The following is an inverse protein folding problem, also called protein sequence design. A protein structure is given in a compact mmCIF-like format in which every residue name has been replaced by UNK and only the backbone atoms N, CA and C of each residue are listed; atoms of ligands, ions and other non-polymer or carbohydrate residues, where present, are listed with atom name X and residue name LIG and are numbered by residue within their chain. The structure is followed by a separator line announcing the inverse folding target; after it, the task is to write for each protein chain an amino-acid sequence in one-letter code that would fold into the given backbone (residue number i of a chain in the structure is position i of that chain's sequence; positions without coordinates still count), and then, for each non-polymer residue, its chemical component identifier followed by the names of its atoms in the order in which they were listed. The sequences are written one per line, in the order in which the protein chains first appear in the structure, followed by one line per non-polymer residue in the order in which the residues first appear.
data_IF_430336900524
#
_entry.id   IF_430336900524
#
_cell.length_a   1.000
_cell.length_b   1.000
_cell.length_c   1.000
_cell.angle_alpha   90.00
_cell.angle_beta   90.00
_cell.angle_gamma   90.00
#
_symmetry.space_group_name_H-M   'P 1'
#
loop_
_entity.id
_entity.type
_entity.pdbx_description
1 polymer ?
#
# COMPACT_ATOMS: atom_id res chain seq x y z
N UNK A 1 19.59 -5.38 -2.97
CA UNK A 1 20.30 -3.65 -2.06
C UNK A 1 20.02 -4.02 -0.87
N UNK A 2 20.98 -4.19 -0.17
CA UNK A 2 20.81 -4.20 1.48
C UNK A 2 20.20 -3.01 1.99
N UNK A 3 19.44 -3.09 3.11
CA UNK A 3 19.05 -2.11 3.92
C UNK A 3 18.56 -2.96 5.28
N UNK A 4 17.82 -2.11 6.40
CA UNK A 4 17.60 -2.47 7.64
C UNK A 4 16.41 -2.97 7.42
N UNK A 5 15.23 -2.89 6.55
CA UNK A 5 13.98 -3.51 6.01
C UNK A 5 14.33 -4.90 5.57
N UNK A 6 15.51 -4.88 4.47
CA UNK A 6 15.70 -6.36 3.66
C UNK A 6 16.21 -7.71 4.77
N UNK A 7 16.70 -7.35 5.78
CA UNK A 7 17.37 -7.66 7.08
C UNK A 7 15.93 -8.16 8.04
N UNK A 8 15.44 -7.10 8.48
CA UNK A 8 14.69 -7.48 9.24
C UNK A 8 13.22 -8.53 8.78
N UNK A 9 12.88 -8.19 7.22
CA UNK A 9 12.22 -8.79 6.16
C UNK A 9 12.28 -10.24 5.91
N UNK A 10 13.67 -10.29 5.89
CA UNK A 10 14.21 -11.69 5.10
C UNK A 10 14.04 -11.27 3.32
N UNK A 11 14.11 -10.30 2.78
CA UNK A 11 13.91 -10.13 1.47
C UNK A 11 15.06 -9.95 0.46
N UNK A 12 15.17 -9.63 -0.48
CA UNK A 12 16.42 -9.37 -0.87
C UNK A 12 16.14 -7.75 -1.65
N UNK A 13 15.63 -7.19 -2.15
CA UNK A 13 15.28 -5.94 -2.28
C UNK A 13 13.90 -5.30 -1.66
N UNK A 14 14.49 -3.87 -1.03
CA UNK A 14 13.90 -3.04 -0.52
C UNK A 14 12.51 -2.58 -0.68
N UNK A 15 11.79 -3.56 -1.59
CA UNK A 15 10.76 -2.69 -2.49
C UNK A 15 9.51 -3.58 -1.71
N UNK A 16 8.23 -2.74 -1.50
CA UNK A 16 7.49 -3.58 -0.43
C UNK A 16 6.12 -3.50 -1.85
N UNK A 17 5.15 -4.54 -2.09
CA UNK A 17 3.63 -4.93 -2.34
C UNK A 17 2.84 -4.02 -1.46
N UNK A 18 2.17 -3.19 -1.39
CA UNK A 18 0.84 -2.54 -0.97
C UNK A 18 -0.07 -3.88 -0.98
N UNK A 19 -1.12 -4.23 0.47
CA UNK A 19 -2.09 -4.86 0.67
C UNK A 19 -3.02 -3.56 0.39
N UNK A 20 -3.64 -4.08 -1.13
CA UNK A 20 -4.45 -3.49 -1.92
C UNK A 20 -6.12 -4.70 -1.85
N UNK A 21 -6.95 -4.33 -0.90
CA UNK A 21 -8.48 -4.86 -1.68
C UNK A 21 -9.22 -4.78 -2.84
N UNK A 22 -9.34 -6.36 -3.09
CA UNK A 22 -9.54 -6.38 -4.34
C UNK A 22 -8.94 -6.46 -5.90
N UNK A 23 -7.42 -6.08 -5.25
CA UNK A 23 -5.96 -5.84 -6.34
C UNK A 23 -5.19 -7.19 -5.48
N UNK A 24 -4.85 -6.88 -4.65
CA UNK A 24 -3.19 -7.75 -4.12
C UNK A 24 -3.87 -9.22 -3.65
N UNK A 25 -3.93 -10.05 -4.94
CA UNK A 25 -4.12 -11.41 -5.02
C UNK A 25 -3.14 -11.99 -4.60
N UNK A 26 -3.07 -13.40 -4.74
CA UNK A 26 -1.50 -14.83 -5.18
C UNK A 26 -1.37 -14.52 -6.52
N UNK A 27 -1.84 -14.18 -6.97
CA UNK A 27 -0.71 -14.26 -8.14
C UNK A 27 0.09 -12.67 -8.03
N UNK A 28 -0.09 -11.82 -8.00
CA UNK A 28 0.43 -10.67 -7.50
C UNK A 28 1.55 -10.51 -6.58
N UNK A 29 1.37 -10.89 -5.33
CA UNK A 29 1.66 -11.64 -3.95
C UNK A 29 3.00 -12.41 -4.21
N UNK A 30 2.75 -13.66 -4.97
CA UNK A 30 3.82 -14.55 -5.55
C UNK A 30 5.09 -14.09 -6.61
N UNK A 31 4.01 -13.06 -7.17
CA UNK A 31 5.02 -12.51 -8.59
C UNK A 31 6.33 -11.32 -7.88
N UNK A 32 5.94 -10.84 -6.45
CA UNK A 32 6.95 -9.75 -6.21
C UNK A 32 7.76 -10.22 -4.93
N UNK A 33 7.11 -11.54 -4.45
CA UNK A 33 8.06 -12.24 -3.79
C UNK A 33 9.26 -12.70 -4.14
N UNK A 34 8.50 -13.44 -5.43
CA UNK A 34 9.76 -14.53 -6.32
C UNK A 34 10.92 -13.62 -6.99
N UNK A 35 10.60 -12.49 -6.95
CA UNK A 35 11.33 -11.23 -7.59
C UNK A 35 12.35 -11.01 -6.08
N UNK A 36 12.40 -11.10 -5.18
CA UNK A 36 13.01 -10.60 -4.35
C UNK A 36 12.67 -9.34 -3.15
N UNK A 37 11.36 -8.75 -4.00
CA UNK A 37 10.60 -7.44 -3.00
C UNK A 37 9.70 -8.70 -1.88
N UNK A 38 9.20 -7.54 -1.44
CA UNK A 38 8.06 -8.01 -0.09
C UNK A 38 6.86 -8.10 -0.93
N UNK A 39 5.92 -9.06 -1.07
CA UNK A 39 4.69 -9.24 -1.41
C UNK A 39 3.92 -9.22 -0.23
N UNK A 40 2.26 -8.76 -0.34
CA UNK A 40 1.41 -8.18 0.60
C UNK A 40 -0.19 -8.50 0.20
N UNK A 41 -0.52 -9.15 0.71
CA UNK A 41 -1.96 -10.00 0.23
C UNK A 41 -3.07 -9.01 0.66
N UNK A 42 -3.97 -8.38 0.33
CA UNK A 42 -5.08 -7.05 0.75
C UNK A 42 -6.15 -7.74 0.91
N UNK A 43 -6.23 -8.52 2.28
CA UNK A 43 -7.34 -9.22 2.42
C UNK A 43 -8.20 -8.83 3.53
N UNK A 44 -8.77 -7.14 3.46
CA UNK A 44 -9.23 -6.58 3.94
C UNK A 44 -11.07 -6.26 3.68
N UNK A 45 -11.01 -7.17 2.19
CA UNK A 45 -12.26 -7.10 1.92
C UNK A 45 -12.40 -8.26 1.09
N UNK A 46 -11.71 -9.11 1.79
CA UNK A 46 -12.29 -10.49 1.77
C UNK A 46 -13.07 -11.02 2.50
N UNK A 47 -13.57 -12.36 2.44
CA UNK A 47 -14.27 -13.33 3.60
C UNK A 47 -12.95 -13.85 3.70
N UNK A 48 -13.26 -14.61 5.38
CA UNK A 48 -11.99 -15.30 5.99
C UNK A 48 -11.83 -16.60 5.45
N UNK A 49 -12.88 -17.56 4.81
CA UNK A 49 -12.57 -18.29 3.83
C UNK A 49 -11.49 -18.02 2.77
N UNK A 50 -11.84 -16.70 1.67
CA UNK A 50 -11.35 -16.30 0.93
C UNK A 50 -10.05 -15.86 1.54
N UNK A 51 -9.48 -15.32 2.06
CA UNK A 51 -8.43 -14.72 3.03
C UNK A 51 -7.56 -16.26 3.05
N UNK A 52 -8.05 -17.22 3.68
CA UNK A 52 -7.49 -18.45 4.04
C UNK A 52 -6.72 -19.20 2.60
N UNK A 53 -7.74 -19.18 1.57
CA UNK A 53 -7.63 -19.99 0.67
C UNK A 53 -6.29 -18.84 -0.42
N UNK A 54 -6.52 -17.47 -0.23
CA UNK A 54 -5.74 -16.85 -0.74
C UNK A 54 -4.10 -16.83 -0.47
N UNK A 55 -3.31 -17.14 1.01
CA UNK A 55 -2.71 -17.32 1.75
C UNK A 55 -2.13 -19.00 1.53
N UNK A 56 -2.67 -20.03 1.41
CA UNK A 56 -2.78 -20.92 1.10
C UNK A 56 -1.96 -21.23 -0.54
N UNK A 57 -2.92 -20.78 -1.47
CA UNK A 57 -2.53 -20.60 -2.67
C UNK A 57 -0.67 -19.26 -2.87
N UNK A 58 -0.71 -19.07 -1.94
CA UNK A 58 1.05 -17.82 -1.98
C UNK A 58 1.41 -19.11 -1.51
N UNK A 59 1.04 -19.69 -0.27
CA UNK A 59 2.35 -20.58 0.02
C UNK A 59 2.46 -21.78 -0.80
N UNK A 60 1.94 -22.57 -1.55
CA UNK A 60 1.70 -23.53 -2.29
C UNK A 60 2.76 -23.20 -3.73
N UNK A 61 3.21 -21.58 -4.01
CA UNK A 61 3.95 -21.03 -4.84
C UNK A 61 4.86 -20.57 -4.46
N UNK A 62 5.20 -19.87 -3.22
CA UNK A 62 6.23 -19.24 -2.70
C UNK A 62 6.50 -19.79 -1.75
N UNK A 63 7.98 -19.82 -0.84
CA UNK A 63 8.67 -19.99 0.15
C UNK A 63 9.11 -18.64 0.97
N UNK A 64 9.10 -17.63 -0.28
CA UNK A 64 9.53 -16.52 0.01
C UNK A 64 8.53 -15.53 1.21
N UNK A 65 9.14 -14.74 1.86
CA UNK A 65 8.56 -13.96 2.63
C UNK A 65 7.25 -13.23 2.32
N UNK A 66 6.10 -13.10 3.03
CA UNK A 66 5.27 -12.03 2.33
C UNK A 66 4.19 -11.90 3.77
N UNK A 67 3.32 -10.67 3.00
CA UNK A 67 2.72 -9.89 4.51
C UNK A 67 0.73 -10.52 3.99
N UNK A 68 0.02 -10.41 5.41
CA UNK A 68 -1.37 -9.42 4.61
C UNK A 68 -1.46 -8.43 5.69
N UNK A 69 -2.69 -7.90 4.85
CA UNK A 69 -2.94 -6.47 5.19
C UNK A 69 -4.61 -6.61 5.83
N UNK A 70 -4.44 -6.09 6.84
CA UNK A 70 -5.79 -6.22 7.17
C UNK A 70 -6.38 -4.50 8.09
N UNK A 71 -7.79 -4.28 7.53
CA UNK A 71 -7.88 -2.89 8.25
C UNK A 71 -8.51 -3.27 9.66
N UNK A 72 -7.51 -2.94 10.91
CA UNK A 72 -8.29 -2.95 11.99
C UNK A 72 -9.16 -1.96 12.56
N UNK A 73 -9.61 -1.08 11.86
CA UNK A 73 -10.77 -0.36 12.18
C UNK A 73 -12.09 -0.91 11.94
N UNK A 74 -11.90 -2.01 10.90
CA UNK A 74 -13.53 -2.81 10.85
C UNK A 74 -14.22 -3.66 11.95
N UNK A 75 -15.24 -3.96 12.01
CA UNK A 75 -15.76 -4.01 12.63
C UNK A 75 -15.60 -5.75 12.56
N UNK A 76 -15.52 -6.65 13.14
CA UNK A 76 -15.64 -7.76 13.19
C UNK A 76 -14.09 -8.84 14.76
N UNK A 77 -13.97 -9.99 14.42
CA UNK A 77 -12.94 -11.19 14.80
C UNK A 77 -11.65 -10.02 14.13
N UNK A 78 -10.73 -9.67 14.64
CA UNK A 78 -9.56 -9.46 14.25
C UNK A 78 -8.18 -10.42 14.33
N UNK A 79 -8.15 -10.53 15.97
CA UNK A 79 -7.66 -11.67 16.68
C UNK A 79 -7.43 -12.95 16.25
N UNK A 80 -8.91 -13.41 15.25
CA UNK A 80 -9.05 -14.69 14.97
C UNK A 80 -9.02 -14.55 13.32
N UNK A 81 -8.65 -13.17 13.03
CA UNK A 81 -8.28 -13.06 11.36
C UNK A 81 -6.70 -13.40 11.67
N UNK A 82 -5.44 -12.19 12.54
CA UNK A 82 -4.61 -12.18 12.49
C UNK A 82 -4.23 -13.93 12.72
N UNK A 83 -5.24 -14.44 13.69
CA UNK A 83 -4.46 -16.09 13.94
C UNK A 83 -4.16 -16.95 12.87
N UNK A 84 -5.36 -16.91 11.89
CA UNK A 84 -5.52 -17.46 10.63
C UNK A 84 -4.28 -16.88 9.80
N UNK A 85 -4.02 -15.68 9.64
CA UNK A 85 -2.80 -15.35 8.84
C UNK A 85 -1.65 -15.80 9.82
N UNK A 86 -1.33 -16.05 10.73
CA UNK A 86 -0.40 -16.65 11.30
C UNK A 86 -0.17 -17.95 11.12
N UNK A 87 -1.50 -19.00 11.12
CA UNK A 87 -1.22 -20.54 10.66
C UNK A 87 -1.00 -20.69 9.45
N UNK A 88 -1.85 -19.82 8.35
CA UNK A 88 -1.06 -19.75 7.01
C UNK A 88 0.04 -19.33 6.80
N UNK A 89 0.91 -19.27 7.57
CA UNK A 89 2.89 -19.15 7.46
C UNK A 89 2.81 -17.99 6.57
N UNK A 90 2.18 -16.44 6.72
CA UNK A 90 2.19 -15.40 6.20
C UNK A 90 3.87 -14.77 7.65
N UNK A 91 4.78 -14.11 6.40
CA UNK A 91 5.88 -13.34 8.35
C UNK A 91 5.52 -11.98 8.54
N UNK A 92 4.36 -11.45 8.10
CA UNK A 92 4.03 -10.11 8.58
C UNK A 92 2.50 -10.02 8.30
N UNK A 93 2.28 -9.75 9.71
CA UNK A 93 0.41 -9.13 9.53
C UNK A 93 0.87 -7.48 9.07
N UNK A 94 0.06 -7.15 8.39
CA UNK A 94 0.18 -5.58 7.97
C UNK A 94 -0.84 -4.75 8.89
N UNK A 95 -1.11 -3.72 9.74
CA UNK A 95 -2.20 -3.18 10.28
C UNK A 95 -2.31 -2.01 9.61
N UNK A 96 -3.83 -1.40 8.89
CA UNK A 96 -4.42 -0.63 8.52
C UNK A 96 -5.43 0.05 9.49
N UNK A 97 -4.97 1.48 9.45
CA UNK A 97 -5.55 2.18 10.25
C UNK A 97 -5.93 1.81 11.68
N UNK A 98 -4.98 1.55 12.61
CA UNK A 98 -4.39 1.86 13.80
C UNK A 98 -3.71 0.02 14.11
N UNK A 99 -3.54 0.38 16.02
CA UNK A 99 -2.72 -0.90 16.04
C UNK A 99 -3.26 -1.67 17.13
N UNK A 100 -3.71 -2.87 17.19
CA UNK A 100 -4.44 -3.20 18.34
C UNK A 100 -3.52 -4.30 18.84
N UNK A 101 -3.19 -3.42 20.46
CA UNK A 101 -1.84 -4.39 21.11
C UNK A 101 -1.97 -5.89 21.58
N UNK A 102 -3.30 -6.36 21.54
CA UNK A 102 -3.62 -7.51 21.73
C UNK A 102 -2.91 -8.54 20.08
N UNK A 103 -3.49 -8.16 18.84
CA UNK A 103 -3.19 -8.76 17.82
C UNK A 103 -1.18 -8.79 17.32
N UNK A 104 -1.04 -7.83 18.06
CA UNK A 104 0.71 -7.12 17.88
C UNK A 104 1.32 -8.31 18.75
N UNK A 105 0.55 -8.37 20.10
CA UNK A 105 0.69 -9.59 21.37
C UNK A 105 1.45 -11.40 20.35
N UNK A 106 -0.25 -11.45 19.72
CA UNK A 106 -0.44 -12.49 18.87
C UNK A 106 0.33 -12.92 18.11
N UNK A 107 1.21 -11.62 17.25
CA UNK A 107 2.01 -12.02 16.05
C UNK A 107 3.63 -12.58 17.04
N UNK A 108 3.45 -11.65 18.19
CA UNK A 108 5.24 -11.93 18.46
C UNK A 108 5.10 -13.20 19.18
N UNK A 109 4.21 -13.79 19.98
CA UNK A 109 4.65 -14.57 20.28
C UNK A 109 4.46 -16.31 19.15
N UNK A 110 4.19 -16.05 18.00
CA UNK A 110 4.53 -16.85 15.99
C UNK A 110 5.49 -15.98 15.89
N UNK A 111 6.54 -15.63 16.24
CA UNK A 111 7.42 -15.36 15.60
C UNK A 111 6.95 -14.16 14.24
N UNK A 112 5.69 -13.71 13.96
CA UNK A 112 5.33 -12.89 13.02
C UNK A 112 5.48 -11.20 12.90
N UNK A 113 6.01 -10.46 12.25
CA UNK A 113 6.53 -8.96 12.54
C UNK A 113 5.03 -8.43 11.72
N UNK A 114 5.08 -7.16 12.66
CA UNK A 114 3.71 -6.10 12.70
C UNK A 114 4.47 -5.22 12.05
N UNK A 115 3.75 -4.68 10.83
CA UNK A 115 3.46 -3.11 10.03
C UNK A 115 2.46 -2.50 9.86
N UNK A 116 3.15 -1.26 10.41
CA UNK A 116 1.80 -0.15 10.03
C UNK A 116 1.48 1.27 9.56
N UNK A 117 0.69 1.25 9.06
CA UNK A 117 0.47 2.23 8.09
C UNK A 117 0.51 3.74 9.18
N UNK A 118 1.21 4.61 8.55
CA UNK A 118 1.43 5.62 9.23
C UNK A 118 1.43 7.62 8.55
N UNK A 119 0.24 8.26 8.69
CA UNK A 119 0.50 9.58 7.85
C UNK A 119 0.57 10.75 8.86
N UNK A 120 1.45 10.23 10.10
CA UNK A 120 2.22 11.76 10.60
C UNK A 120 2.99 11.19 11.62
N UNK A 121 3.59 11.69 12.14
CA UNK A 121 4.75 11.29 13.13
C UNK A 121 4.09 10.97 14.89
N UNK A 122 2.98 11.56 15.02
CA UNK A 122 2.65 10.59 16.38
C UNK A 122 1.93 9.37 16.03
N UNK A 123 1.19 9.41 14.87
CA UNK A 123 0.78 7.87 14.58
C UNK A 123 2.34 6.77 14.32
N UNK A 124 3.11 7.17 14.03
CA UNK A 124 4.43 6.28 14.07
C UNK A 124 5.43 5.81 15.49
N UNK A 125 4.94 6.69 16.47
CA UNK A 125 5.50 6.69 17.97
C UNK A 125 5.11 5.66 18.83
N UNK A 126 3.51 6.13 17.94
CA UNK A 126 2.22 5.10 18.64
C UNK A 126 1.90 3.54 18.49
N UNK A 127 2.70 3.45 16.87
CA UNK A 127 2.61 2.20 16.61
C UNK A 127 4.15 1.35 17.10
N UNK A 128 4.90 2.26 16.99
CA UNK A 128 6.49 1.54 17.74
C UNK A 128 6.05 1.42 19.26
N UNK A 129 5.59 2.40 20.10
CA UNK A 129 5.35 2.23 21.41
C UNK A 129 4.31 0.80 21.46
N UNK A 130 3.56 0.57 20.70
CA UNK A 130 2.36 -0.58 20.80
C UNK A 130 3.26 -1.90 20.09
N UNK A 131 4.75 -1.77 19.91
CA UNK A 131 5.31 -2.88 19.59
C UNK A 131 5.16 -2.95 18.21
N UNK A 132 4.86 -2.43 16.96
CA UNK A 132 5.19 -2.31 15.43
C UNK A 132 6.93 -2.36 15.33
N UNK A 133 6.65 -3.58 14.27
CA UNK A 133 8.62 -3.95 13.83
C UNK A 133 8.57 -2.65 12.98
N UNK A 134 8.06 -2.63 11.82
CA UNK A 134 7.88 -1.39 10.77
C UNK A 134 6.78 -0.92 10.63
N UNK A 135 7.29 0.96 10.49
CA UNK A 135 6.39 1.82 10.24
C UNK A 135 6.36 2.42 8.34
N UNK A 136 5.13 2.60 8.05
CA UNK A 136 5.07 3.09 6.72
C UNK A 136 4.95 4.45 6.94
N UNK A 137 5.70 5.11 6.43
CA UNK A 137 5.45 6.91 6.53
C UNK A 137 4.90 7.14 4.72
N UNK A 138 3.17 6.58 4.85
CA UNK A 138 2.55 7.29 3.94
C UNK A 138 1.89 8.95 3.57
N UNK A 139 2.75 9.12 2.73
CA UNK A 139 2.24 10.70 2.19
C UNK A 139 1.02 10.91 1.59
N UNK A 140 0.24 11.53 1.80
CA UNK A 140 -0.52 12.49 1.15
C UNK A 140 -0.72 12.27 -0.88
N UNK A 141 0.34 12.00 -1.01
CA UNK A 141 0.61 11.60 -2.23
C UNK A 141 -0.13 10.37 -2.81
N UNK A 142 -0.23 9.31 -1.79
CA UNK A 142 -0.88 7.88 -1.73
C UNK A 142 -2.19 7.70 -1.93
N UNK A 143 -2.73 6.35 -3.37
CA UNK A 143 -3.88 6.35 -3.06
C UNK A 143 -4.11 5.64 -1.99
N UNK A 144 -6.09 5.28 -2.15
CA UNK A 144 -6.25 5.11 -1.22
C UNK A 144 -6.78 5.99 -0.14
N UNK A 145 -6.93 5.94 1.11
CA UNK A 145 -6.99 6.43 2.94
C UNK A 145 -5.72 7.36 2.73
N UNK A 146 -5.54 8.79 2.94
CA UNK A 146 -4.35 8.97 3.10
C UNK A 146 -4.65 10.67 4.03
N UNK A 147 -3.06 10.77 4.57
CA UNK A 147 -3.33 11.92 5.90
C UNK A 147 -2.98 12.97 4.75
N UNK A 148 -2.68 14.34 5.58
CA UNK A 148 -2.73 15.38 5.20
C UNK A 148 -0.60 16.08 4.83
N UNK A 149 -0.30 14.91 5.26
CA UNK A 149 1.48 15.53 5.23
C UNK A 149 1.88 15.10 4.00
N UNK A 150 2.49 15.42 3.12
CA UNK A 150 3.15 15.53 1.49
C UNK A 150 4.69 14.40 2.15
N UNK A 151 4.64 13.30 0.73
CA UNK A 151 5.47 11.93 1.08
C UNK A 151 7.00 12.78 1.36
N UNK A 152 7.53 13.71 0.88
CA UNK A 152 8.79 14.57 0.95
C UNK A 152 9.06 15.08 2.19
N UNK A 153 8.18 15.83 2.96
CA UNK A 153 8.22 16.71 4.66
C UNK A 153 8.06 15.13 5.54
N UNK A 154 7.47 14.27 5.00
CA UNK A 154 6.88 13.52 6.03
C UNK A 154 7.96 11.98 6.12
N UNK A 155 8.38 11.37 5.66
CA UNK A 155 9.54 10.77 5.57
C UNK A 155 10.60 10.99 6.71
N UNK A 156 11.57 11.98 6.11
CA UNK A 156 12.13 12.05 7.29
C UNK A 156 12.10 12.87 8.68
N UNK A 157 10.62 13.30 9.18
CA UNK A 157 10.67 13.61 9.94
C UNK A 157 9.85 12.36 11.03
N UNK A 158 9.56 11.28 10.35
CA UNK A 158 9.10 9.64 10.61
C UNK A 158 10.34 8.65 11.02
N UNK A 159 11.75 9.49 10.42
CA UNK A 159 12.90 8.80 10.86
C UNK A 159 13.55 9.38 11.79
N UNK A 160 13.44 10.45 11.58
CA UNK A 160 14.01 11.38 13.01
C UNK A 160 13.08 11.10 14.22
N UNK A 161 12.10 10.90 13.95
CA UNK A 161 10.93 10.12 15.45
C UNK A 161 11.25 9.02 15.89
N UNK A 162 11.17 7.77 14.77
CA UNK A 162 11.45 6.81 15.47
C UNK A 162 13.03 5.50 14.55
N UNK A 163 13.13 6.46 13.42
CA UNK A 163 14.45 5.78 12.73
C UNK A 163 15.44 4.90 13.76
N UNK A 164 15.86 4.88 14.90
CA UNK A 164 16.44 4.58 15.65
C UNK A 164 16.23 2.78 16.19
N UNK A 165 15.17 2.94 16.78
CA UNK A 165 14.27 1.98 17.25
C UNK A 165 13.43 0.80 15.92
N UNK A 166 12.98 0.59 14.49
CA UNK A 166 12.43 0.15 13.66
C UNK A 166 12.85 1.01 12.57
N UNK A 167 12.95 -0.02 11.18
CA UNK A 167 12.83 0.33 9.76
C UNK A 167 11.95 1.52 9.38
N UNK A 168 11.82 2.30 8.80
CA UNK A 168 10.88 2.96 8.00
C UNK A 168 10.81 3.10 6.57
N UNK A 169 9.52 2.78 5.70
CA UNK A 169 9.42 2.33 4.81
C UNK A 169 8.97 3.79 4.06
N UNK A 170 9.31 4.38 2.72
CA UNK A 170 8.70 5.25 2.46
C UNK A 170 7.10 5.27 1.47
N UNK A 171 6.17 5.71 1.47
CA UNK A 171 4.88 5.32 0.66
C UNK A 171 4.13 6.60 0.13
N UNK A 172 3.94 6.83 -0.79
CA UNK A 172 3.09 7.74 -0.98
C UNK A 172 3.70 8.53 -3.10
N UNK A 173 2.96 8.27 -3.99
CA UNK A 173 3.56 9.32 -5.04
C UNK A 173 4.53 8.65 -5.75
N UNK A 174 5.03 7.33 -4.82
CA UNK A 174 6.69 6.77 -5.74
C UNK A 174 6.29 5.78 -6.73
N UNK A 175 6.90 5.49 -7.79
CA UNK A 175 6.48 4.68 -8.70
C UNK A 175 7.64 4.30 -9.37
N UNK A 176 8.91 4.32 -9.52
CA UNK A 176 9.97 3.59 -10.07
C UNK A 176 11.14 4.01 -8.80
N UNK A 177 12.66 3.83 -9.50
CA UNK A 177 13.78 3.69 -8.86
C UNK A 177 14.20 5.12 -8.26
N UNK A 178 13.91 6.03 -9.26
CA UNK A 178 14.55 6.83 -8.99
C UNK A 178 13.75 7.27 -7.23
N UNK A 179 12.56 7.28 -6.81
CA UNK A 179 11.36 7.29 -5.95
C UNK A 179 12.05 6.30 -4.90
N UNK A 180 12.80 5.44 -5.31
CA UNK A 180 13.34 4.27 -4.45
C UNK A 180 14.72 5.02 -3.69
N UNK A 181 15.80 5.60 -4.84
CA UNK A 181 16.35 6.14 -4.35
C UNK A 181 16.75 7.53 -3.53
N UNK A 182 15.58 8.16 -3.93
CA UNK A 182 15.14 9.69 -3.14
C UNK A 182 14.33 9.19 -1.88
N UNK A 183 13.97 7.81 -1.49
CA UNK A 183 13.44 7.97 -0.21
C UNK A 183 14.59 7.29 0.73
N UNK A 184 15.73 6.68 0.28
CA UNK A 184 16.80 5.80 1.11
C UNK A 184 17.47 6.93 1.39
N UNK A 185 17.68 7.89 0.20
CA UNK A 185 18.59 9.55 0.47
C UNK A 185 17.67 10.89 1.90
N UNK A 186 16.15 10.27 2.06
CA UNK A 186 15.77 10.62 3.12
C UNK A 186 15.85 10.20 4.58
N UNK A 187 16.53 8.75 4.42
CA UNK A 187 16.77 7.67 5.42
C UNK A 187 15.78 6.92 5.42
N UNK A 188 15.06 6.40 4.75
CA UNK A 188 13.92 5.35 4.63
C UNK A 188 14.79 4.38 4.75
N UNK A 189 14.22 2.93 4.68
CA UNK A 189 15.15 1.51 4.52
C UNK A 189 14.26 1.19 3.36
N UNK A 190 13.36 1.33 2.82
CA UNK A 190 12.68 1.28 1.62
C UNK A 190 11.31 1.79 1.36
N UNK A 191 10.81 1.36 0.17
CA UNK A 191 9.38 1.76 -0.54
C UNK A 191 8.12 0.32 -0.06
N UNK A 192 7.28 1.28 -0.23
CA UNK A 192 5.97 0.84 -0.48
C UNK A 192 4.70 0.97 -0.90
N UNK A 193 4.53 0.24 -2.42
CA UNK A 193 3.79 1.08 -3.93
C UNK A 193 3.15 -0.03 -4.06
N UNK A 194 1.94 1.09 -4.22
CA UNK A 194 0.14 0.31 -4.76
C UNK A 194 0.36 0.73 -5.96
N UNK A 195 -0.31 1.68 -6.42
CA UNK A 195 -0.56 2.38 -7.77
C UNK A 195 0.31 1.70 -8.97
N UNK A 196 1.87 1.55 -8.84
CA UNK A 196 2.65 1.27 -10.05
C UNK A 196 2.22 -0.66 -10.01
N UNK A 197 1.88 -0.96 -8.94
CA UNK A 197 1.68 -2.28 -9.00
C UNK A 197 -0.02 -2.77 -9.25
N UNK A 198 -0.73 -2.02 -9.15
CA UNK A 198 -2.10 -2.17 -9.67
C UNK A 198 -1.98 -2.14 -11.69
N UNK A 199 -0.74 -1.29 -12.22
CA UNK A 199 -0.86 -1.52 -13.38
C UNK A 199 0.67 -2.42 -14.28
N UNK A 200 0.13 -3.67 -13.46
CA UNK A 200 0.64 -5.39 -13.64
C UNK A 200 -0.19 -5.95 -14.26
N UNK A 201 0.12 -6.84 -15.02
CA UNK A 201 -0.94 -8.44 -15.60
C UNK A 201 -1.58 -9.00 -13.87
N UNK A 202 -0.92 -9.35 -13.22
CA UNK A 202 -0.89 -10.22 -12.09
C UNK A 202 -1.90 -9.27 -11.09
N UNK A 203 -2.22 -7.98 -11.03
CA UNK A 203 -2.57 -7.71 -10.49
C UNK A 203 -4.39 -7.49 -10.26
N UNK A 204 -4.91 -7.91 -9.88
CA UNK A 204 -6.87 -8.00 -9.66
C UNK A 204 -7.16 -6.08 -10.18
N UNK A 205 -8.42 -5.96 -9.95
CA UNK A 205 -9.79 -5.26 -9.94
C UNK A 205 -10.38 -5.16 -10.72
N UNK A 206 -11.25 -4.17 -10.68
CA UNK A 206 -12.17 -4.37 -11.47
C UNK A 206 -12.44 -3.34 -12.35
N UNK A 207 -13.04 -3.97 -13.73
CA UNK A 207 -12.75 -3.49 -15.26
C UNK A 207 -12.85 -1.76 -15.24
N UNK A 208 -11.84 -1.75 -15.96
CA UNK A 208 -11.63 -0.36 -16.31
C UNK A 208 -10.61 0.16 -15.39
N UNK A 209 -10.12 -0.29 -14.50
CA UNK A 209 -9.33 -0.01 -13.45
C UNK A 209 -7.39 0.47 -13.84
N UNK A 210 -7.36 -0.48 -14.38
CA UNK A 210 -6.16 -0.17 -15.08
C UNK A 210 -5.99 0.84 -16.37
N UNK A 211 -7.06 1.07 -16.86
CA UNK A 211 -7.62 1.71 -18.37
C UNK A 211 -7.32 3.05 -17.30
N UNK A 212 -7.81 3.06 -16.53
CA UNK A 212 -8.10 4.53 -15.94
C UNK A 212 -7.02 5.13 -15.78
N UNK A 213 -5.70 4.25 -14.70
CA UNK A 213 -4.56 4.36 -14.38
C UNK A 213 -3.40 5.03 -15.38
N UNK A 214 -3.73 4.15 -16.84
CA UNK A 214 -3.20 4.22 -18.04
C UNK A 214 -3.23 5.55 -18.25
N UNK A 215 -5.03 6.21 -18.68
CA UNK A 215 -5.34 7.74 -19.16
C UNK A 215 -4.91 8.46 -18.10
N UNK A 216 -4.96 8.31 -17.32
CA UNK A 216 -4.75 9.49 -16.07
C UNK A 216 -3.50 10.24 -15.90
N UNK A 217 -3.71 11.71 -15.88
CA UNK A 217 -2.44 12.65 -15.78
C UNK A 217 -1.80 12.57 -14.68
N UNK A 218 -1.20 13.91 -14.83
CA UNK A 218 -0.10 13.79 -12.88
C UNK A 218 -0.90 14.63 -12.34
N UNK A 219 -1.78 15.28 -12.80
CA UNK A 219 -3.08 16.04 -12.12
C UNK A 219 -4.51 15.66 -12.19
N UNK A 220 -4.92 14.53 -12.50
CA UNK A 220 -5.91 13.66 -12.80
C UNK A 220 -6.52 13.31 -11.36
N UNK A 221 -6.01 13.06 -10.45
CA UNK A 221 -6.34 12.60 -9.21
C UNK A 221 -7.07 13.66 -8.05
N UNK A 222 -7.75 13.38 -7.16
CA UNK A 222 -8.45 14.29 -6.08
C UNK A 222 -8.25 13.55 -5.21
N UNK A 223 -7.89 14.19 -4.06
CA UNK A 223 -8.89 14.04 -2.45
C UNK A 223 -10.05 13.88 -1.83
N UNK A 224 -10.69 12.84 -2.04
CA UNK A 224 -12.00 13.24 -1.63
C UNK A 224 -12.69 12.42 -0.27
N UNK A 225 -13.73 12.53 -0.26
CA UNK A 225 -14.38 11.95 0.85
C UNK A 225 -15.64 11.25 0.42
N UNK A 226 -15.99 11.01 -0.83
CA UNK A 226 -17.32 10.90 -1.50
C UNK A 226 -17.70 9.13 -1.24
N UNK A 227 -16.67 8.49 -2.20
CA UNK A 227 -16.49 7.23 -1.65
C UNK A 227 -16.53 6.13 0.38
N UNK A 228 -16.13 6.71 1.27
CA UNK A 228 -15.72 6.46 2.07
C UNK A 228 -16.08 7.53 3.45
N UNK A 229 -15.93 8.31 3.46
CA UNK A 229 -16.72 9.53 4.24
C UNK A 229 -15.29 10.18 5.03
N UNK A 230 -14.22 8.96 4.75
CA UNK A 230 -13.00 9.76 5.04
C UNK A 230 -12.05 9.91 3.76
N UNK A 231 -11.25 11.06 4.05
CA UNK A 231 -9.96 11.37 2.98
C UNK A 231 -9.20 10.00 2.96
N UNK A 232 -9.78 10.24 0.90
CA UNK A 232 -8.68 9.24 0.07
C UNK A 232 -8.57 9.58 -1.38
N UNK A 233 -7.52 9.56 -1.60
CA UNK A 233 -6.64 9.95 -3.23
C UNK A 233 -7.76 8.64 -3.93
N UNK A 234 -8.51 9.61 -5.23
CA UNK A 234 -8.81 8.16 -5.93
C UNK A 234 -8.47 9.51 -7.39
N UNK A 235 -8.90 8.39 -8.77
CA UNK A 235 -9.01 9.02 -10.05
C UNK A 235 -10.14 10.23 -9.66
N UNK A 236 -10.40 11.41 -10.32
CA UNK A 236 -11.16 12.37 -10.68
C UNK A 236 -12.27 11.70 -11.39
N UNK A 237 -13.13 11.83 -11.13
CA UNK A 237 -15.10 11.36 -11.77
C UNK A 237 -15.92 12.13 -11.38
N UNK A 238 -17.15 11.73 -12.24
CA UNK A 238 -18.45 12.76 -11.97
C UNK A 238 -18.68 12.68 -10.27
N UNK A 239 -18.51 11.63 -9.59
CA UNK A 239 -19.24 10.64 -8.49
C UNK A 239 -18.33 11.89 -7.61
N UNK A 240 -17.18 12.15 -7.45
CA UNK A 240 -16.15 13.05 -6.70
C UNK A 240 -16.33 14.58 -7.02
N UNK A 241 -16.70 14.51 -8.16
CA UNK A 241 -17.43 16.39 -8.67
C UNK A 241 -18.89 16.36 -8.29
N UNK A 242 -19.38 15.38 -8.03
CA UNK A 242 -20.77 15.43 -7.54
C UNK A 242 -20.65 16.28 -5.99
N UNK A 243 -20.32 15.03 -4.97
CA UNK A 243 -19.98 15.73 -3.65
C UNK A 243 -18.59 16.94 -3.76
N UNK A 244 -17.78 17.15 -3.92
CA UNK A 244 -16.81 18.49 -3.97
C UNK A 244 -17.66 19.80 -3.84
N UNK A 245 -19.22 19.70 -5.07
CA UNK A 245 -20.12 20.93 -4.50
C UNK A 245 -21.46 20.87 -3.66
N UNK A 246 -21.63 19.17 -3.54
CA UNK A 246 -22.48 18.97 -2.49
C UNK A 246 -22.00 18.22 -1.31
N UNK A 247 -21.14 19.05 -0.13
CA UNK A 247 -20.52 18.25 0.94
C UNK A 247 -21.49 18.22 1.92
N UNK A 248 -22.58 18.74 2.02
CA UNK A 248 -23.71 18.43 3.24
C UNK A 248 -24.03 17.54 2.77
N UNK A 249 -24.03 16.75 1.70
CA UNK A 249 -24.57 15.17 1.53
C UNK A 249 -23.74 14.19 2.05
N UNK A 250 -22.40 14.36 2.40
CA UNK A 250 -21.68 13.41 2.33
C UNK A 250 -21.60 12.75 4.32
N UNK A 251 -22.11 11.33 4.14
CA UNK A 251 -21.99 11.07 5.36
C UNK A 251 -20.78 10.43 6.06
N UNK A 252 -20.73 10.08 7.32
CA UNK A 252 -19.51 9.65 7.85
C UNK A 252 -19.47 8.60 7.50
N UNK A 253 -18.26 8.66 7.92
CA UNK A 253 -17.19 6.79 7.91
C UNK A 253 -17.76 6.06 8.58
N UNK A 254 -18.47 4.78 8.39
CA UNK A 254 -18.34 3.86 7.67
C UNK A 254 -19.54 3.73 6.81
N UNK A 255 -20.81 4.77 6.94
CA UNK A 255 -22.21 4.96 6.25
C UNK A 255 -22.20 5.46 4.86
N UNK A 256 -20.51 6.47 4.64
CA UNK A 256 -20.47 6.72 3.29
C UNK A 256 -20.04 5.31 2.33
N UNK A 257 -19.83 4.53 2.92
CA UNK A 257 -19.04 3.29 1.67
C UNK A 257 -20.40 2.51 1.24
N UNK A 258 -21.55 2.30 2.54
CA UNK A 258 -22.88 1.93 2.05
C UNK A 258 -23.69 2.56 0.87
N UNK A 259 -23.53 3.77 1.06
CA UNK A 259 -23.75 5.00 0.37
C UNK A 259 -23.46 4.75 -1.20
N UNK A 260 -22.05 4.83 -1.45
CA UNK A 260 -21.12 4.68 -2.90
C UNK A 260 -21.65 3.32 -3.32
N UNK A 261 -21.80 2.07 -2.41
CA UNK A 261 -22.03 1.11 -2.86
C UNK A 261 -23.32 1.06 -3.39
N UNK A 262 -24.84 1.18 -2.72
CA UNK A 262 -25.72 1.46 -3.25
C UNK A 262 -25.84 2.39 -4.41
N UNK A 263 -25.19 3.76 -4.45
CA UNK A 263 -25.41 4.21 -5.94
C UNK A 263 -24.51 3.76 -6.84
N UNK A 264 -24.07 2.26 -6.99
CA UNK A 264 -23.13 1.20 -7.68
C UNK A 264 -21.52 2.24 -8.59
N UNK A 265 -21.18 3.16 -7.06
CA UNK A 265 -19.71 4.10 -7.46
C UNK A 265 -18.54 3.28 -6.86
N UNK A 266 -18.89 2.02 -6.29
CA UNK A 266 -18.20 1.57 -5.60
C UNK A 266 -18.29 0.30 -5.07
N UNK A 267 -17.44 -0.27 -6.20
CA UNK A 267 -17.23 -2.07 -5.75
C UNK A 267 -16.25 -2.48 -4.89
N UNK A 268 -16.55 -2.29 -3.53
CA UNK A 268 -15.37 -2.97 -2.70
C UNK A 268 -15.23 -4.66 -2.67
N UNK A 269 -13.69 -4.62 -3.48
CA UNK A 269 -13.31 -6.01 -3.26
C UNK A 269 -13.83 -6.55 -4.64
N UNK A 270 -13.87 -5.95 -5.80
CA UNK A 270 -14.79 -6.27 -6.75
C UNK A 270 -13.56 -6.69 -7.81
N UNK A 271 -13.68 -7.71 -8.63
CA UNK A 271 -12.91 -8.40 -9.16
C UNK A 271 -13.04 -8.30 -10.98
N UNK A 272 -12.34 -8.73 -11.69
CA UNK A 272 -12.65 -8.31 -13.60
C UNK A 272 -13.65 -8.54 -14.21
N UNK A 273 -14.42 -9.68 -12.99
CA UNK A 273 -15.79 -9.68 -13.62
C UNK A 273 -16.91 -9.46 -12.90
N UNK A 274 -16.54 -8.52 -12.15
CA UNK A 274 -17.39 -7.15 -11.42
C UNK A 274 -18.81 -6.81 -12.46
N UNK A 275 -20.13 -6.94 -12.45
CA UNK A 275 -20.87 -6.49 -13.83
C UNK A 275 -21.39 -5.22 -12.69
N UNK A 276 -21.61 -3.73 -13.43
CA UNK A 276 -22.37 -3.07 -13.25
C UNK A 276 -20.96 -1.79 -13.11
N UNK A 277 -20.13 -2.45 -13.63
CA UNK A 277 -19.11 -1.02 -13.39
C UNK A 277 -19.20 -0.21 -14.50
N UNK A 278 -19.70 0.98 -13.88
CA UNK A 278 -19.65 2.44 -14.99
C UNK A 278 -18.06 3.33 -14.76
N UNK A 279 -17.30 3.14 -15.28
CA UNK A 279 -16.02 3.89 -14.74
C UNK A 279 -15.71 5.16 -14.74
N UNK A 280 -16.90 5.95 -15.25
CA UNK A 280 -17.37 8.33 -15.06
C UNK A 280 -17.37 8.00 -13.71
N UNK A 281 -17.77 6.95 -12.33
CA UNK A 281 -18.17 6.79 -11.34
C UNK A 281 -17.53 5.78 -10.17
N UNK A 282 -16.76 5.36 -11.14
CA UNK A 282 -16.28 3.87 -9.68
C UNK A 282 -15.10 5.08 -9.20
N UNK A 283 -15.07 4.29 -8.02
CA UNK A 283 -14.13 4.41 -7.27
C UNK A 283 -12.56 4.06 -7.59
N UNK A 284 -12.00 4.57 -8.04
CA UNK A 284 -10.21 3.78 -8.42
C UNK A 284 -8.98 4.51 -7.59
N UNK A 285 -8.67 4.17 -6.47
CA UNK A 285 -7.88 4.69 -5.36
C UNK A 285 -6.86 4.80 -5.91
N UNK A 286 -6.10 5.84 -6.31
CA UNK A 286 -5.22 6.33 -7.00
C UNK A 286 -4.19 6.90 -6.76
N UNK A 287 -2.81 6.74 -6.44
CA UNK A 287 -1.59 7.64 -6.10
C UNK A 287 -1.05 8.74 -7.30
N UNK A 288 -0.98 9.96 -6.22
CA UNK A 288 -0.48 11.12 -7.30
C UNK A 288 0.82 10.68 -8.55
N UNK A 289 1.53 9.66 -8.49
CA UNK A 289 2.53 9.44 -9.50
C UNK A 289 1.89 8.70 -10.80
N UNK A 290 0.70 8.41 -10.84
CA UNK A 290 -0.37 7.82 -11.43
C UNK A 290 0.02 8.24 -13.23
N UNK A 291 0.37 9.80 -13.47
CA UNK A 291 0.83 10.31 -14.53
C UNK A 291 1.92 9.87 -15.45
N UNK A 292 3.08 9.09 -14.42
CA UNK A 292 4.01 8.69 -14.77
C UNK A 292 3.89 7.04 -15.07
N UNK A 293 3.03 6.25 -15.09
CA UNK A 293 2.55 4.77 -15.18
C UNK A 293 1.50 5.11 -16.71
N UNK A 294 2.78 4.49 -18.00
CA UNK A 294 2.17 4.53 -19.52
C UNK A 294 1.95 3.18 -19.84
N UNK A 295 2.19 2.41 -18.74
CA UNK A 295 2.26 1.11 -19.64
C UNK A 295 2.08 -0.59 -18.66
N UNK A 296 1.89 -1.74 -18.23
CA UNK A 296 1.56 -2.85 -17.91
C UNK A 296 2.86 -3.25 -17.86
N UNK A 297 3.47 -3.72 -16.82
CA UNK A 297 4.64 -4.32 -16.54
C UNK A 297 4.46 -5.72 -15.99
N UNK A 298 5.00 -6.45 -16.12
CA UNK A 298 4.89 -8.09 -14.55
C UNK A 298 5.65 -7.78 -13.41
N UNK A 299 5.15 -7.94 -12.52
CA UNK A 299 5.19 -7.20 -11.49
C UNK A 299 6.66 -7.91 -10.80
N UNK A 300 7.26 -9.12 -11.39
CA UNK A 300 8.48 -9.38 -10.95
C UNK A 300 9.60 -8.58 -11.35
N UNK A 301 9.43 -7.88 -13.11
CA UNK A 301 10.25 -7.63 -13.70
C UNK A 301 10.36 -5.73 -13.31
N UNK A 302 8.61 -5.50 -12.80
CA UNK A 302 8.82 -4.06 -11.92
C UNK A 302 9.87 -3.86 -11.00
N UNK A 303 10.13 -5.16 -10.28
CA UNK A 303 10.77 -4.98 -8.81
C UNK A 303 11.75 -4.51 -9.12
N UNK A 304 12.42 -5.75 -10.34
CA UNK A 304 14.18 -5.20 -10.53
C UNK A 304 14.26 -4.86 -11.27
N UNK A 305 13.10 -3.80 -12.48
CA UNK A 305 13.51 -2.80 -12.76
C UNK A 305 13.54 -1.13 -11.95
N UNK A 306 12.69 -1.35 -10.78
CA UNK A 306 12.58 -0.57 -9.39
C UNK A 306 14.44 -0.30 -8.92
N UNK A 307 15.03 -1.60 -8.52
CA UNK A 307 15.78 -2.08 -7.98
C UNK A 307 17.42 -1.09 -8.49
N UNK A 308 17.62 -1.78 -9.87
CA UNK A 308 18.31 -1.34 -11.12
C UNK A 308 18.65 0.16 -11.10
N UNK A 309 17.47 0.63 -11.05
CA UNK A 309 16.79 2.07 -11.48
C UNK A 309 17.71 2.98 -10.42
N UNK A 310 17.25 2.63 -9.30
CA UNK A 310 17.93 2.93 -8.05
C UNK A 310 19.22 3.08 -7.74
N UNK A 311 19.73 2.14 -7.92
CA UNK A 311 21.26 1.54 -7.80
C UNK A 311 22.13 2.53 -9.11
N UNK A 312 21.40 2.95 -10.23
CA UNK A 312 21.90 3.53 -11.17
C UNK A 312 22.10 5.47 -10.77
N UNK A 313 20.82 5.67 -10.39
CA UNK A 313 20.75 7.02 -9.70
C UNK A 313 21.39 7.47 -8.56
N UNK A 314 21.55 6.16 -7.56
CA UNK A 314 22.68 6.44 -6.25
C UNK A 314 24.21 6.48 -6.99
N UNK A 315 24.54 5.37 -7.57
CA UNK A 315 25.70 5.68 -7.97
C UNK A 315 26.50 7.25 -8.99
N UNK A 316 25.40 7.79 -9.44
CA UNK A 316 24.94 8.85 -10.46
C UNK A 316 25.45 10.09 -8.82
N UNK A 317 24.80 9.83 -8.31
CA UNK A 317 24.99 10.95 -7.44
C UNK A 317 25.97 11.07 -6.70
N UNK A 318 26.90 9.54 -6.24
CA UNK A 318 27.73 9.39 -5.38
C UNK A 318 29.37 10.12 -6.52
N UNK A 319 28.85 10.07 -7.80
CA UNK A 319 29.94 10.21 -8.77
C UNK A 319 29.62 12.02 -9.19
N UNK A 320 28.91 12.57 -8.56
CA UNK A 320 28.67 14.18 -8.71
C UNK A 320 29.62 14.86 -7.72
N UNK A 321 30.49 15.57 -7.98
CA UNK A 321 31.33 16.54 -7.22
C UNK A 321 30.40 17.62 -7.03
N UNK A 322 30.42 17.54 -5.28
CA UNK A 322 30.02 19.05 -4.90
C UNK A 322 31.16 19.95 -5.15
N UNK A 323 31.11 20.81 -5.67
CA UNK A 323 32.14 21.59 -5.98
C UNK A 323 32.50 22.53 -4.57
N UNK A 324 33.68 22.78 -3.72
CA UNK A 324 33.80 23.06 -2.78
C UNK A 324 33.61 24.18 -2.98
N UNK A 325 33.09 25.32 -2.12
CA UNK A 325 33.12 27.14 -2.56
C UNK A 325 34.50 27.79 -2.76
#
# INVERSE_FOLDING_TARGET
MKTRLTEALGIEHPVMLAGMGGVSYADLVVAVSEAGGFGCLGASTMSNDRMVAEIAEVRKRTHKPFGVDLLTAMPGDLVGQVQQVIEGGASVFVAGLGVPADAVDLCHRHGVLVVNMCGKVSHARRAVDAGCDVVVAQGTEAGGHTGLVATMPLVPQIVDAVGDRVPVVAAGGLFDGRGLAASLALGADGVWLGTRFIATPEARGVSGYKDALLGTAEDGTTISRAFSGKTMRVVRNKYTEYFDSHPDELKPFPAQIGRSMGDGAFHLGGGPDTAGIDPEVECYPTGQGVGAVHELVPAGELVVQIVEEAERVLASLAATQVRSP
#
